data_IF_785916219503
#
_entry.id   IF_785916219503
#
_cell.length_a   1.000
_cell.length_b   1.000
_cell.length_c   1.000
_cell.angle_alpha   90.00
_cell.angle_beta   90.00
_cell.angle_gamma   90.00
#
_symmetry.space_group_name_H-M   'P 1'
#
loop_
_entity.id
_entity.type
_entity.pdbx_description
1 polymer ?
#
# COMPACT_ATOMS: atom_id res chain seq x y z
N UNK A 1 10.26 8.92 -24.12
CA UNK A 1 9.24 7.39 -24.10
C UNK A 1 9.74 6.35 -23.05
N UNK A 2 9.05 6.28 -22.04
CA UNK A 2 9.59 5.53 -20.85
C UNK A 2 9.38 3.78 -21.24
N UNK A 3 9.60 2.83 -20.61
CA UNK A 3 9.79 1.75 -20.44
C UNK A 3 8.95 1.29 -19.19
N UNK A 4 7.94 0.73 -18.91
CA UNK A 4 7.56 0.34 -17.44
C UNK A 4 8.60 -0.37 -16.87
N UNK A 5 8.91 0.10 -15.66
CA UNK A 5 9.78 -0.76 -14.62
C UNK A 5 9.50 -2.48 -14.62
N UNK A 6 10.09 -2.77 -13.93
CA UNK A 6 10.03 -4.36 -13.05
C UNK A 6 9.45 -4.23 -12.40
N UNK A 7 8.47 -5.54 -11.26
CA UNK A 7 7.09 -5.06 -10.41
C UNK A 7 8.28 -4.89 -9.07
N UNK A 8 9.60 -5.45 -9.39
CA UNK A 8 10.89 -5.65 -7.77
C UNK A 8 10.77 -4.33 -8.11
N UNK A 9 11.35 -3.44 -8.90
CA UNK A 9 11.82 -2.43 -8.82
C UNK A 9 10.83 -1.09 -8.79
N UNK A 10 9.45 -1.34 -9.19
CA UNK A 10 8.11 -0.43 -8.51
C UNK A 10 8.14 -0.86 -6.95
N UNK A 11 7.83 -2.02 -6.69
CA UNK A 11 7.77 -1.90 -5.07
C UNK A 11 9.15 -1.01 -4.40
N UNK A 12 10.55 -1.53 -4.96
CA UNK A 12 11.56 -1.10 -4.11
C UNK A 12 11.52 0.63 -4.27
N UNK A 13 11.17 1.27 -4.95
CA UNK A 13 10.85 3.10 -4.96
C UNK A 13 9.55 3.22 -4.11
N UNK A 14 8.50 2.59 -4.06
CA UNK A 14 7.51 2.54 -2.95
C UNK A 14 8.11 2.56 -1.43
N UNK A 15 9.22 1.56 -1.01
CA UNK A 15 9.69 1.15 -0.14
C UNK A 15 11.21 2.25 0.42
N UNK A 16 11.56 2.46 -0.53
CA UNK A 16 12.36 3.94 -0.60
C UNK A 16 12.07 5.06 -0.42
N UNK A 17 10.99 6.07 -0.96
CA UNK A 17 10.00 6.66 -0.29
C UNK A 17 9.36 6.87 0.87
N UNK A 18 9.84 5.32 1.63
CA UNK A 18 9.20 5.56 3.49
C UNK A 18 7.96 4.80 3.44
N UNK A 19 7.65 4.05 2.36
CA UNK A 19 6.13 3.75 2.47
C UNK A 19 5.68 2.22 2.73
N UNK A 20 4.60 2.12 3.73
CA UNK A 20 4.55 0.43 4.10
C UNK A 20 3.39 -0.16 2.97
N UNK A 21 3.91 -1.13 2.65
CA UNK A 21 3.68 -1.46 1.44
C UNK A 21 3.41 -3.01 1.98
N UNK A 22 2.13 -3.54 1.22
CA UNK A 22 1.14 -4.34 1.94
C UNK A 22 1.11 -5.21 -0.23
N UNK A 23 1.94 -6.50 0.00
CA UNK A 23 1.46 -7.01 -1.35
C UNK A 23 0.47 -8.01 -1.02
N UNK A 24 -0.54 -8.33 -2.21
CA UNK A 24 -2.02 -8.64 -2.13
C UNK A 24 -2.06 -10.02 -3.14
N UNK A 25 -2.01 -11.00 -2.33
CA UNK A 25 -1.45 -12.21 -3.57
C UNK A 25 -0.13 -12.27 -4.71
N UNK A 26 -0.51 -12.73 -5.24
CA UNK A 26 -0.12 -12.99 -7.09
C UNK A 26 0.18 -11.39 -7.48
N UNK A 27 0.53 -10.36 -7.13
CA UNK A 27 -0.32 -8.73 -7.56
C UNK A 27 1.36 -8.98 -9.13
N UNK A 28 2.29 -9.07 -8.94
CA UNK A 28 3.38 -8.82 -9.89
C UNK A 28 2.92 -9.70 -11.60
N UNK A 29 2.38 -10.70 -10.94
CA UNK A 29 1.40 -11.43 -12.30
C UNK A 29 0.11 -10.80 -12.75
N UNK A 30 -0.74 -10.49 -11.92
CA UNK A 30 -2.18 -9.59 -12.08
C UNK A 30 -2.34 -8.65 -13.03
N UNK A 31 -2.68 -8.60 -14.00
CA UNK A 31 -2.52 -7.87 -15.22
C UNK A 31 -3.76 -8.11 -15.86
N UNK A 32 -4.14 -6.87 -17.18
CA UNK A 32 -5.14 -7.34 -18.31
C UNK A 32 -4.63 -7.56 -19.50
N UNK A 33 -2.93 -7.83 -19.43
CA UNK A 33 -2.20 -7.29 -21.32
C UNK A 33 -2.78 -8.28 -21.88
N UNK A 34 -3.47 -9.20 -21.85
CA UNK A 34 -4.04 -9.63 -23.14
C UNK A 34 -5.28 -8.47 -23.79
N UNK A 35 -5.94 -7.81 -22.98
CA UNK A 35 -6.66 -6.13 -23.88
C UNK A 35 -5.39 -5.38 -24.54
N UNK A 36 -4.32 -5.68 -24.28
CA UNK A 36 -3.63 -4.60 -25.62
C UNK A 36 -2.14 -4.72 -24.46
N UNK A 37 -1.21 -3.73 -25.31
CA UNK A 37 -0.35 -3.22 -24.32
C UNK A 37 -0.21 -2.40 -23.02
N UNK A 38 0.95 -2.67 -22.23
CA UNK A 38 1.53 -2.01 -21.51
C UNK A 38 2.54 -0.87 -21.73
N UNK A 39 2.51 0.23 -21.70
CA UNK A 39 3.57 1.41 -22.47
C UNK A 39 3.64 1.65 -23.29
N UNK A 40 4.53 2.64 -24.01
CA UNK A 40 5.59 3.29 -23.16
C UNK A 40 4.76 4.30 -22.27
N UNK A 41 5.03 4.12 -20.27
CA UNK A 41 4.22 4.99 -19.35
C UNK A 41 4.48 6.30 -19.65
N UNK A 42 3.79 7.16 -19.00
CA UNK A 42 4.41 8.43 -19.13
C UNK A 42 4.38 9.53 -17.92
N UNK A 43 3.41 8.78 -17.15
CA UNK A 43 2.85 9.27 -15.37
C UNK A 43 2.14 8.38 -15.11
N UNK A 44 1.74 8.95 -13.40
CA UNK A 44 0.61 8.49 -12.56
C UNK A 44 -0.71 9.15 -12.69
N UNK A 45 -1.39 8.23 -12.63
CA UNK A 45 -2.96 9.17 -12.48
C UNK A 45 -3.36 8.91 -11.16
N UNK A 46 -3.96 9.52 -10.88
CA UNK A 46 -5.02 8.93 -8.99
C UNK A 46 -6.48 9.11 -9.28
N UNK A 47 -6.68 8.68 -8.62
CA UNK A 47 -8.24 8.19 -8.07
C UNK A 47 -8.91 8.29 -6.78
N UNK A 48 -10.34 8.37 -6.57
CA UNK A 48 -10.48 7.75 -5.38
C UNK A 48 -11.74 6.44 -5.75
N UNK A 49 -11.69 5.58 -4.41
CA UNK A 49 -12.32 4.08 -4.92
C UNK A 49 -13.93 4.25 -4.96
N UNK A 50 -14.58 5.63 -4.97
CA UNK A 50 -15.60 5.23 -4.42
C UNK A 50 -16.22 3.86 -3.73
N UNK A 51 -15.55 3.81 -2.30
CA UNK A 51 -15.59 2.48 -1.52
C UNK A 51 -15.19 3.31 0.13
N UNK A 52 -15.34 2.24 0.89
CA UNK A 52 -15.18 2.43 2.21
C UNK A 52 -14.34 1.07 3.03
N UNK A 53 -13.47 1.16 4.24
CA UNK A 53 -13.63 -0.37 4.48
C UNK A 53 -12.03 -1.00 3.36
N UNK A 54 -11.09 -1.11 3.86
CA UNK A 54 -9.76 -1.39 3.03
C UNK A 54 -9.74 -2.52 2.47
N UNK A 55 -10.20 -3.70 3.37
CA UNK A 55 -10.42 -4.63 2.72
C UNK A 55 -11.17 -4.93 1.77
N UNK A 56 -12.27 -4.50 1.77
CA UNK A 56 -13.33 -4.33 0.78
C UNK A 56 -12.71 -3.85 -0.13
N UNK A 57 -11.96 -2.84 -0.40
CA UNK A 57 -11.88 -1.70 -1.23
C UNK A 57 -10.74 -2.15 -2.25
N UNK A 58 -9.57 -3.06 -1.53
CA UNK A 58 -8.23 -4.05 -1.83
C UNK A 58 -9.03 -5.03 -2.85
N UNK A 59 -10.04 -5.44 -2.22
CA UNK A 59 -10.68 -6.58 -2.60
C UNK A 59 -11.18 -6.44 -4.00
N UNK A 60 -11.89 -5.77 -4.15
CA UNK A 60 -12.97 -4.82 -5.11
C UNK A 60 -11.74 -4.33 -6.47
N UNK A 61 -10.29 -3.57 -6.02
CA UNK A 61 -9.34 -2.82 -7.20
C UNK A 61 -8.72 -3.96 -7.68
N UNK A 62 -8.91 -5.34 -6.96
CA UNK A 62 -8.24 -6.83 -7.19
C UNK A 62 -8.84 -7.19 -7.97
N UNK A 63 -10.21 -7.56 -8.04
CA UNK A 63 -10.97 -8.62 -8.78
C UNK A 63 -11.64 -8.12 -9.64
N UNK A 64 -12.27 -6.57 -9.18
CA UNK A 64 -13.04 -5.24 -10.16
C UNK A 64 -14.17 -6.33 -9.98
N UNK A 65 -15.21 -5.97 -10.93
CA UNK A 65 -16.73 -6.45 -11.18
C UNK A 65 -17.10 -6.98 -12.49
N UNK A 66 -18.76 -7.63 -12.76
CA UNK A 66 -18.50 -8.24 -13.79
C UNK A 66 -18.30 -7.26 -15.16
N UNK A 67 -18.54 -6.16 -15.17
CA UNK A 67 -18.67 -4.98 -15.87
C UNK A 67 -17.04 -4.49 -15.88
N UNK A 68 -16.81 -4.21 -15.03
CA UNK A 68 -14.78 -3.29 -14.98
C UNK A 68 -14.41 -4.58 -14.27
N UNK A 69 -13.74 -5.48 -15.10
CA UNK A 69 -12.81 -6.19 -14.35
C UNK A 69 -11.25 -5.83 -14.11
N UNK A 70 -11.08 -6.59 -13.00
CA UNK A 70 -9.73 -5.86 -12.59
C UNK A 70 -8.56 -7.08 -13.08
N UNK A 71 -7.38 -6.15 -12.52
CA UNK A 71 -6.56 -5.00 -11.41
C UNK A 71 -7.50 -4.00 -12.08
N UNK A 72 -8.10 -3.27 -11.32
CA UNK A 72 -8.69 -1.81 -11.20
C UNK A 72 -7.46 -0.74 -10.62
N UNK A 73 -5.86 -1.21 -10.71
CA UNK A 73 -4.89 0.07 -10.50
C UNK A 73 -3.85 -0.95 -10.24
N UNK A 74 -2.21 -0.72 -10.04
CA UNK A 74 -1.57 -1.15 -9.18
C UNK A 74 -1.36 -1.07 -8.38
N UNK A 75 -1.91 0.03 -7.45
CA UNK A 75 -2.06 0.14 -5.68
C UNK A 75 -3.34 0.60 -5.27
N UNK A 76 -3.81 0.57 -4.27
CA UNK A 76 -4.55 0.88 -3.20
C UNK A 76 -4.20 1.81 -1.88
N UNK A 77 -4.31 2.97 -2.31
CA UNK A 77 -3.55 3.77 -1.01
C UNK A 77 -5.12 3.82 0.20
N UNK A 78 -4.60 3.27 1.02
CA UNK A 78 -5.21 3.12 2.14
C UNK A 78 -5.82 4.20 3.43
N UNK A 79 -6.61 4.58 4.10
CA UNK A 79 -6.97 5.43 5.14
C UNK A 79 -5.79 5.70 6.05
N UNK A 80 -4.97 4.47 6.51
CA UNK A 80 -3.97 4.39 7.11
C UNK A 80 -2.44 4.31 6.73
N UNK A 81 -2.67 5.37 5.12
CA UNK A 81 -0.93 5.31 4.17
C UNK A 81 -0.82 4.06 3.71
N UNK A 82 -1.24 3.00 4.01
CA UNK A 82 -0.59 1.96 3.77
C UNK A 82 -1.04 1.58 1.96
N UNK A 83 -0.03 1.14 1.50
CA UNK A 83 0.04 0.59 -0.40
C UNK A 83 -0.40 -0.41 -0.15
N UNK A 84 -1.53 -1.13 -0.79
CA UNK A 84 -1.65 -2.31 -1.57
C UNK A 84 -1.56 -3.15 -2.80
N UNK A 85 -0.70 -3.51 -3.12
CA UNK A 85 -0.29 -3.78 -4.70
C UNK A 85 -1.09 -4.65 -4.64
N UNK A 86 -1.90 -4.70 -5.89
CA UNK A 86 -3.41 -5.45 -6.18
C UNK A 86 -3.02 -6.24 -8.02
N UNK A 87 -2.33 -5.49 -8.22
CA UNK A 87 -1.71 -5.24 -9.81
C UNK A 87 -0.49 -5.32 -10.44
N UNK A 88 0.00 -5.76 -11.67
CA UNK A 88 1.47 -4.76 -12.11
C UNK A 88 1.39 -5.49 -13.76
N UNK A 89 1.88 -4.48 -14.22
CA UNK A 89 1.29 -4.33 -15.80
C UNK A 89 0.07 -3.68 -16.52
N UNK A 90 -0.71 -3.64 -17.47
CA UNK A 90 -1.50 -2.95 -18.21
C UNK A 90 -3.06 -3.61 -16.28
N UNK A 91 -3.15 -2.13 -16.29
CA UNK A 91 -4.72 -2.58 -15.26
C UNK A 91 -5.92 -1.81 -15.96
N UNK A 92 -6.71 -1.97 -15.37
CA UNK A 92 -8.04 -1.47 -15.67
C UNK A 92 -8.89 0.04 -15.00
N UNK A 93 -7.84 1.31 -15.33
CA UNK A 93 -8.39 2.24 -14.06
C UNK A 93 -8.63 4.04 -14.98
N UNK A 94 -7.94 4.02 -15.92
CA UNK A 94 -7.91 5.35 -17.01
C UNK A 94 -9.04 5.32 -18.32
N UNK A 95 -9.04 4.28 -18.55
CA UNK A 95 -10.28 4.51 -19.47
C UNK A 95 -9.40 4.91 -20.66
N UNK A 96 -10.70 5.46 -21.62
CA UNK A 96 -10.15 6.53 -22.72
C UNK A 96 -10.27 7.94 -22.02
N UNK A 97 -9.42 8.72 -22.45
CA UNK A 97 -9.18 10.04 -22.62
C UNK A 97 -8.50 10.86 -23.68
N UNK A 98 -8.11 12.15 -22.96
CA UNK A 98 -7.78 13.36 -24.31
C UNK A 98 -6.18 13.07 -24.37
N UNK A 99 -6.20 12.82 -25.61
CA UNK A 99 -4.68 12.92 -26.05
C UNK A 99 -4.03 14.18 -26.26
N UNK A 100 -4.41 15.74 -26.12
CA UNK A 100 -3.66 16.57 -25.80
C UNK A 100 -3.59 16.56 -24.51
N UNK A 101 -4.10 15.73 -23.39
CA UNK A 101 -3.41 15.96 -22.14
C UNK A 101 -2.39 14.86 -21.59
N UNK A 102 -2.43 13.60 -22.93
CA UNK A 102 -1.46 13.36 -22.85
C UNK A 102 -0.23 13.58 -23.11
N UNK A 103 -0.11 14.38 -24.14
CA UNK A 103 1.18 15.16 -25.28
C UNK A 103 1.49 15.99 -24.10
N UNK A 104 0.97 16.96 -22.93
CA UNK A 104 0.82 18.00 -21.96
C UNK A 104 1.50 17.31 -20.89
N UNK A 105 1.12 16.24 -20.22
CA UNK A 105 2.19 15.44 -19.76
C UNK A 105 3.04 14.51 -19.75
N UNK A 106 3.65 14.34 -21.46
CA UNK A 106 4.91 13.98 -21.83
C UNK A 106 5.39 14.74 -21.80
N UNK A 107 5.32 15.94 -22.17
CA UNK A 107 6.08 17.71 -22.70
C UNK A 107 6.44 18.14 -20.94
N UNK A 108 5.66 17.74 -19.87
CA UNK A 108 5.89 17.95 -18.35
C UNK A 108 4.88 19.61 -18.35
N UNK A 109 3.73 19.55 -19.08
CA UNK A 109 3.27 21.17 -19.22
C UNK A 109 1.99 21.14 -18.63
N UNK A 110 1.59 22.55 -18.71
CA UNK A 110 0.28 23.17 -17.50
C UNK A 110 -0.83 21.31 -18.85
N UNK A 111 -1.91 20.90 -18.36
CA UNK A 111 -2.91 20.76 -18.71
C UNK A 111 -3.79 21.12 -19.11
N UNK A 112 -4.07 21.06 -20.65
CA UNK A 112 -5.47 22.11 -21.03
C UNK A 112 -6.22 21.03 -20.80
N UNK A 113 -8.08 21.66 -21.06
CA UNK A 113 -9.38 21.27 -21.13
C UNK A 113 -9.07 19.82 -20.99
N UNK A 114 -10.02 18.49 -20.87
CA UNK A 114 -10.13 17.23 -20.96
C UNK A 114 -11.40 17.66 -22.07
N UNK A 115 -10.85 17.36 -23.17
CA UNK A 115 -12.27 17.48 -24.03
C UNK A 115 -12.86 16.35 -24.89
N UNK A 116 -11.98 15.49 -25.11
CA UNK A 116 -11.72 14.38 -25.92
C UNK A 116 -11.83 12.78 -25.21
N UNK A 117 -12.35 11.52 -25.98
CA UNK A 117 -12.01 10.85 -24.92
C UNK A 117 -11.78 9.22 -26.03
N UNK A 118 -10.10 9.70 -26.79
CA UNK A 118 -9.71 9.19 -28.20
C UNK A 118 -8.44 8.39 -27.32
N UNK A 119 -7.84 8.40 -26.36
CA UNK A 119 -6.53 7.86 -26.14
C UNK A 119 -6.23 6.77 -25.07
N UNK A 120 -5.87 5.85 -24.77
CA UNK A 120 -6.15 5.03 -23.73
C UNK A 120 -5.06 5.12 -22.74
N UNK A 121 -5.75 5.60 -21.74
CA UNK A 121 -5.23 6.04 -20.91
C UNK A 121 -4.40 4.84 -19.78
N UNK A 122 -4.95 3.44 -19.55
CA UNK A 122 -4.38 2.42 -19.30
C UNK A 122 -3.33 1.75 -19.75
N UNK A 123 -3.17 2.68 -20.35
CA UNK A 123 -1.26 2.04 -21.38
C UNK A 123 -0.40 2.71 -21.22
N UNK A 124 -0.86 3.66 -20.98
CA UNK A 124 0.17 4.95 -20.50
C UNK A 124 0.66 5.67 -19.02
N UNK A 125 -0.32 5.09 -18.08
CA UNK A 125 -0.47 5.70 -16.49
C UNK A 125 0.22 4.49 -15.43
N UNK A 126 0.53 4.65 -14.71
CA UNK A 126 0.73 4.07 -13.23
C UNK A 126 -0.57 4.46 -12.52
N UNK A 127 -1.37 3.74 -12.35
CA UNK A 127 -3.15 4.21 -11.74
C UNK A 127 -3.00 3.80 -9.84
N UNK A 128 -2.90 4.80 -9.22
CA UNK A 128 -3.42 4.66 -7.71
C UNK A 128 -4.74 4.85 -7.44
N UNK A 129 -5.64 3.68 -6.41
CA UNK A 129 -6.52 3.92 -6.31
C UNK A 129 -6.71 4.04 -4.39
N UNK A 130 -7.20 5.49 -4.07
CA UNK A 130 -7.14 5.93 -2.88
C UNK A 130 -8.59 5.66 -2.27
N UNK A 131 -8.90 4.91 -1.55
CA UNK A 131 -9.92 4.78 -0.42
C UNK A 131 -10.33 6.08 -0.13
N UNK A 132 -11.32 6.13 -0.50
CA UNK A 132 -12.74 7.66 -0.15
C UNK A 132 -13.93 7.14 -0.77
N UNK A 133 -14.72 7.98 -0.31
CA UNK A 133 -16.28 7.29 -0.76
C UNK A 133 -16.48 8.69 -2.35
N UNK A 134 -15.60 9.54 -2.13
CA UNK A 134 -15.71 10.62 -3.34
C UNK A 134 -16.76 11.75 -2.96
N UNK A 135 -17.28 11.15 -1.72
CA UNK A 135 -18.51 12.54 -1.44
C UNK A 135 -18.35 13.55 -1.16
N UNK A 136 -17.98 14.11 -0.96
CA UNK A 136 -17.11 15.27 -0.36
C UNK A 136 -17.23 15.78 1.19
N UNK A 137 -17.71 14.42 2.16
CA UNK A 137 -17.42 14.30 3.47
C UNK A 137 -16.54 12.87 4.19
N UNK A 138 -16.22 12.58 2.89
CA UNK A 138 -15.33 11.54 3.49
C UNK A 138 -14.08 12.10 3.69
N UNK A 139 -13.15 12.03 5.00
CA UNK A 139 -12.19 12.66 5.05
C UNK A 139 -11.17 12.26 4.62
N UNK A 140 -10.00 12.95 4.15
CA UNK A 140 -8.26 12.65 3.65
C UNK A 140 -7.78 12.44 5.00
N UNK A 141 -7.68 11.44 5.40
CA UNK A 141 -6.42 11.83 6.13
C UNK A 141 -5.21 12.32 6.66
N UNK A 142 -4.33 13.41 7.19
CA UNK A 142 -2.91 13.61 6.32
C UNK A 142 -1.61 12.40 6.40
N UNK A 143 -1.90 11.29 6.59
CA UNK A 143 -1.32 10.01 6.47
C UNK A 143 -1.59 9.81 5.39
N UNK A 144 -3.22 9.71 4.48
CA UNK A 144 -3.46 8.98 3.76
C UNK A 144 -2.76 10.03 2.60
N UNK A 145 -2.75 11.47 2.66
CA UNK A 145 -2.26 12.10 1.53
C UNK A 145 -1.21 12.46 1.45
N UNK A 146 -0.29 12.14 2.40
CA UNK A 146 0.92 11.79 2.72
C UNK A 146 1.46 10.66 1.97
N UNK A 147 0.98 10.27 2.16
CA UNK A 147 1.16 8.03 1.32
C UNK A 147 1.03 8.15 -0.06
N UNK A 148 -0.15 9.49 -1.08
CA UNK A 148 -0.37 9.36 -1.88
C UNK A 148 0.42 10.33 -2.56
N UNK A 149 1.23 11.11 -1.77
CA UNK A 149 2.45 12.39 -2.59
C UNK A 149 3.66 11.29 -2.73
N UNK A 150 3.54 10.23 -1.40
CA UNK A 150 4.82 9.55 -1.65
C UNK A 150 4.98 8.28 -3.14
N UNK A 151 4.09 8.28 -3.45
CA UNK A 151 3.92 6.82 -4.43
C UNK A 151 4.03 7.61 -5.15
N UNK A 152 3.51 8.97 -5.86
CA UNK A 152 3.56 9.57 -6.98
C UNK A 152 4.93 9.68 -6.77
N UNK A 153 5.15 10.34 -6.24
CA UNK A 153 7.11 10.64 -6.54
C UNK A 153 8.05 9.60 -6.22
N UNK A 154 7.21 8.90 -5.53
CA UNK A 154 8.50 7.32 -6.11
C UNK A 154 8.81 6.85 -7.72
N UNK A 155 7.60 6.74 -8.33
CA UNK A 155 7.24 6.51 -9.23
C UNK A 155 8.14 7.80 -10.24
N UNK A 156 7.63 8.99 -10.14
CA UNK A 156 8.51 10.09 -10.85
C UNK A 156 9.55 9.58 -10.55
N UNK A 157 10.24 9.36 -9.46
CA UNK A 157 12.02 9.53 -9.26
C UNK A 157 12.69 8.28 -10.48
N UNK A 158 11.94 7.14 -10.58
CA UNK A 158 11.84 5.81 -11.40
C UNK A 158 12.16 6.26 -12.67
N UNK A 159 11.51 7.26 -13.04
CA UNK A 159 11.04 7.03 -14.57
C UNK A 159 11.93 9.06 -14.89
N UNK A 160 12.53 9.61 -14.19
CA UNK A 160 12.91 11.12 -14.19
C UNK A 160 12.58 12.19 -14.44
N UNK A 161 11.03 11.92 -14.05
CA UNK A 161 9.90 12.67 -14.13
C UNK A 161 9.69 13.60 -12.97
N UNK A 162 9.23 15.04 -13.02
CA UNK A 162 8.52 16.07 -12.14
C UNK A 162 7.05 15.82 -12.19
N UNK A 163 6.80 16.87 -10.96
CA UNK A 163 4.80 17.01 -10.82
C UNK A 163 4.27 16.80 -11.65
N UNK A 164 4.17 17.63 -13.13
CA UNK A 164 2.67 17.30 -14.06
C UNK A 164 2.99 16.43 -14.84
N UNK A 165 4.18 15.14 -14.30
CA UNK A 165 3.59 13.92 -14.60
C UNK A 165 2.37 13.21 -14.11
N UNK A 166 2.02 14.05 -13.00
CA UNK A 166 1.19 13.31 -11.88
C UNK A 166 -0.40 14.60 -12.33
N UNK A 167 -1.47 13.45 -12.71
CA UNK A 167 -2.89 13.59 -12.81
C UNK A 167 -3.60 13.11 -11.99
N UNK A 168 -4.87 13.46 -11.77
CA UNK A 168 -6.59 13.06 -11.69
C UNK A 168 -7.09 13.16 -12.49
N UNK A 169 -7.73 11.25 -12.62
CA UNK A 169 -8.84 11.05 -13.57
C UNK A 169 -9.70 11.89 -14.01
N UNK A 170 -9.48 13.17 -13.18
CA UNK A 170 -11.03 14.41 -13.66
C UNK A 170 -9.98 15.18 -14.44
N UNK A 171 -9.14 15.33 -14.50
CA UNK A 171 -8.21 16.18 -16.08
C UNK A 171 -7.77 14.94 -16.79
N UNK A 172 -8.10 13.64 -16.97
CA UNK A 172 -7.80 13.14 -18.29
C UNK A 172 -9.28 12.75 -19.08
N UNK A 173 -10.35 12.77 -18.36
CA UNK A 173 -11.54 12.31 -19.18
C UNK A 173 -12.66 12.92 -18.91
N UNK A 174 -13.59 13.54 -19.81
CA UNK A 174 -14.61 14.35 -19.61
C UNK A 174 -15.55 13.62 -18.83
N UNK A 175 -15.55 14.19 -17.64
CA UNK A 175 -16.98 14.11 -16.68
C UNK A 175 -16.54 13.24 -15.92
N UNK A 176 -15.52 12.85 -15.57
CA UNK A 176 -14.80 12.09 -14.48
C UNK A 176 -14.51 13.28 -13.11
N UNK A 177 -14.58 12.72 -12.16
CA UNK A 177 -14.72 14.01 -10.81
C UNK A 177 -14.06 13.23 -9.99
N UNK A 178 -12.97 12.25 -10.11
CA UNK A 178 -12.07 11.89 -8.72
C UNK A 178 -10.39 11.83 -9.50
N UNK A 179 -9.37 12.46 -8.81
CA UNK A 179 -9.87 12.55 -6.68
C UNK A 179 -10.60 13.29 -6.73
N UNK A 180 -11.87 13.67 -5.80
CA UNK A 180 -12.25 14.56 -5.09
C UNK A 180 -11.91 15.06 -4.08
N UNK A 181 -11.67 16.05 -3.68
CA UNK A 181 -11.84 16.73 -1.81
C UNK A 181 -10.59 17.18 -1.33
N UNK A 182 -9.44 17.28 -2.62
CA UNK A 182 -8.14 18.14 -2.69
C UNK A 182 -7.67 18.42 -3.80
N UNK A 183 -7.13 19.31 -3.93
CA UNK A 183 -7.00 19.76 -5.22
C UNK A 183 -5.47 19.46 -5.57
N UNK A 184 -5.29 18.83 -7.14
CA UNK A 184 -4.58 18.12 -8.27
C UNK A 184 -3.27 19.54 -8.03
N UNK A 185 -3.77 20.54 -7.91
CA UNK A 185 -2.14 21.73 -8.11
C UNK A 185 -1.60 21.54 -6.71
N UNK A 186 -2.43 21.75 -4.94
CA UNK A 186 -1.89 20.82 -4.06
C UNK A 186 -0.82 20.25 -4.25
N UNK A 187 -1.70 18.66 -4.49
CA UNK A 187 -0.92 17.45 -4.53
C UNK A 187 0.13 17.80 -5.26
N UNK A 188 0.51 18.42 -6.92
CA UNK A 188 1.61 18.34 -7.22
C UNK A 188 2.69 19.40 -6.82
N UNK A 189 2.37 20.66 -6.07
CA UNK A 189 3.19 21.33 -5.36
C UNK A 189 4.07 20.81 -4.27
N UNK A 190 3.07 19.47 -3.71
CA UNK A 190 3.68 18.31 -2.56
C UNK A 190 4.60 17.81 -2.96
N UNK A 191 4.56 17.07 -4.11
CA UNK A 191 5.42 16.14 -5.18
C UNK A 191 6.57 17.09 -5.48
N UNK A 192 6.51 17.86 -5.58
CA UNK A 192 7.32 18.64 -6.39
C UNK A 192 8.20 19.11 -5.31
N UNK A 193 8.03 19.75 -4.35
CA UNK A 193 8.74 19.80 -3.55
C UNK A 193 9.70 18.66 -2.61
N UNK A 194 8.52 17.34 -2.61
CA UNK A 194 9.79 16.03 -2.20
C UNK A 194 10.72 15.74 -3.40
N UNK A 195 9.91 15.89 -4.52
CA UNK A 195 11.11 15.82 -5.50
C UNK A 195 12.08 16.97 -5.49
N UNK A 196 12.34 17.86 -5.70
CA UNK A 196 13.70 18.92 -5.28
C UNK A 196 14.16 18.74 -4.32
N UNK A 197 13.43 18.57 -2.79
CA UNK A 197 14.47 18.08 -1.68
C UNK A 197 15.13 16.41 -2.21
N UNK A 198 16.15 17.23 -2.98
CA UNK A 198 17.66 16.11 -2.41
C UNK A 198 17.95 16.07 -1.18
N UNK A 199 17.11 15.85 -0.30
CA UNK A 199 17.75 14.58 1.13
C UNK A 199 18.73 13.82 0.23
N UNK A 200 20.10 14.00 1.29
CA UNK A 200 20.34 12.78 0.46
C UNK A 200 20.41 11.60 1.22
N UNK A 201 19.93 10.35 0.29
CA UNK A 201 18.90 9.20 0.79
C UNK A 201 19.27 9.25 2.15
N UNK A 202 18.53 9.29 2.84
CA UNK A 202 18.76 9.11 4.47
C UNK A 202 19.75 7.68 4.46
N UNK A 203 21.02 7.52 5.22
CA UNK A 203 21.70 6.39 5.33
C UNK A 203 20.92 5.11 5.44
N UNK A 204 20.62 4.23 4.23
CA UNK A 204 19.69 3.38 3.75
C UNK A 204 19.85 2.78 5.34
N UNK A 205 18.55 2.82 6.09
CA UNK A 205 19.10 2.19 7.21
C UNK A 205 18.95 0.74 6.74
N UNK A 206 19.69 -0.15 7.37
CA UNK A 206 19.78 -0.84 6.66
C UNK A 206 18.72 -1.93 6.98
N UNK A 207 18.69 -2.60 5.62
CA UNK A 207 17.41 -3.00 4.88
C UNK A 207 17.16 -3.99 6.12
N UNK A 208 16.06 -3.80 7.05
CA UNK A 208 15.78 -4.82 8.18
C UNK A 208 15.78 -6.12 7.23
N UNK A 209 17.26 -6.63 8.54
CA UNK A 209 17.49 -8.18 7.83
C UNK A 209 16.00 -8.67 8.96
N UNK A 210 15.96 -9.70 7.47
CA UNK A 210 14.45 -10.00 8.19
C UNK A 210 15.09 -10.24 9.51
N UNK A 211 13.78 -9.46 10.60
CA UNK A 211 13.41 -9.39 11.83
C UNK A 211 13.88 -10.67 12.74
N UNK A 212 15.64 -10.07 12.67
CA UNK A 212 16.01 -10.74 13.46
C UNK A 212 15.82 -11.30 14.77
N UNK A 213 15.25 -13.14 14.76
CA UNK A 213 14.20 -13.70 15.30
C UNK A 213 15.01 -13.26 16.77
N UNK A 214 14.48 -12.57 17.96
CA UNK A 214 14.89 -12.50 19.26
C UNK A 214 15.01 -14.18 19.72
N UNK A 215 16.11 -14.26 20.35
CA UNK A 215 16.68 -15.11 21.15
C UNK A 215 15.49 -15.40 22.34
N UNK A 216 15.00 -17.01 22.07
CA UNK A 216 13.55 -17.34 23.19
C UNK A 216 14.25 -17.20 24.52
N UNK A 217 13.78 -16.67 25.23
CA UNK A 217 14.47 -15.94 26.65
C UNK A 217 14.26 -16.82 27.54
N UNK A 218 14.09 -18.11 27.44
CA UNK A 218 13.31 -18.96 27.95
C UNK A 218 12.07 -19.07 28.58
N UNK A 219 11.51 -20.21 28.72
CA UNK A 219 10.42 -20.32 29.29
C UNK A 219 9.63 -19.91 30.50
N UNK A 220 11.07 -19.38 31.23
CA UNK A 220 11.10 -18.77 32.53
C UNK A 220 10.39 -17.49 32.70
N UNK A 221 10.61 -16.97 31.58
CA UNK A 221 10.31 -15.58 31.21
C UNK A 221 8.66 -15.43 31.20
N UNK A 222 8.00 -16.18 31.20
CA UNK A 222 6.47 -16.48 31.04
C UNK A 222 5.93 -16.94 32.17
N UNK A 223 4.96 -16.29 32.51
CA UNK A 223 3.80 -16.65 33.65
C UNK A 223 3.02 -15.46 34.75
N UNK A 224 2.45 -16.09 35.33
CA UNK A 224 2.18 -15.70 36.64
C UNK A 224 2.90 -15.27 37.22
N UNK A 225 3.16 -13.95 37.87
CA UNK A 225 3.90 -12.93 38.69
C UNK A 225 5.15 -12.51 37.62
N UNK A 226 5.38 -12.46 36.33
CA UNK A 226 6.79 -11.85 35.63
C UNK A 226 6.15 -10.82 34.76
N UNK A 227 7.10 -9.71 35.08
CA UNK A 227 7.02 -9.09 34.97
C UNK A 227 8.24 -8.15 33.95
N UNK A 228 8.27 -8.50 32.22
CA UNK A 228 9.84 -8.05 31.33
C UNK A 228 9.43 -7.58 30.19
N UNK A 229 10.34 -7.11 29.30
CA UNK A 229 10.65 -7.13 28.17
C UNK A 229 10.27 -8.02 27.27
N UNK A 230 10.50 -9.02 27.80
CA UNK A 230 10.10 -10.35 26.60
C UNK A 230 8.58 -10.41 26.66
N UNK A 231 7.67 -10.04 27.78
CA UNK A 231 6.25 -10.54 27.69
C UNK A 231 5.89 -9.16 26.75
N UNK A 232 6.07 -8.10 26.77
CA UNK A 232 5.82 -7.01 25.83
C UNK A 232 5.73 -7.32 24.76
N UNK A 233 7.11 -7.91 24.32
CA UNK A 233 7.54 -8.59 22.74
C UNK A 233 6.53 -9.39 22.16
N UNK A 234 6.45 -10.34 23.08
CA UNK A 234 5.31 -11.10 22.68
C UNK A 234 4.41 -10.99 22.56
N UNK A 235 3.52 -10.43 23.08
CA UNK A 235 2.32 -9.99 22.93
C UNK A 235 1.86 -8.69 21.54
N UNK A 236 2.91 -7.84 21.45
CA UNK A 236 3.40 -6.89 20.35
C UNK A 236 3.31 -7.54 18.89
N UNK A 237 4.23 -8.80 19.38
CA UNK A 237 3.67 -10.10 17.76
C UNK A 237 2.78 -10.87 17.84
N UNK A 238 1.99 -10.69 18.60
CA UNK A 238 0.66 -11.75 18.47
C UNK A 238 -0.48 -11.05 17.93
N UNK A 239 -0.42 -9.73 18.38
CA UNK A 239 -1.26 -8.75 18.03
C UNK A 239 -0.67 -9.15 16.19
N UNK A 240 0.56 -7.99 16.09
CA UNK A 240 1.01 -8.27 14.69
C UNK A 240 -0.30 -9.27 14.26
N UNK A 241 0.50 -10.74 14.49
CA UNK A 241 -0.14 -11.88 14.24
C UNK A 241 -1.50 -11.96 13.87
N UNK A 242 -2.57 -11.04 14.19
CA UNK A 242 -3.86 -10.96 14.43
C UNK A 242 -4.13 -12.11 15.79
N UNK A 243 -3.46 -12.44 16.44
CA UNK A 243 -3.66 -13.42 17.88
C UNK A 243 -3.76 -12.10 19.07
N UNK A 244 -4.50 -11.17 19.35
CA UNK A 244 -4.28 -10.16 20.31
C UNK A 244 -6.29 -9.89 20.59
N UNK A 245 -6.61 -10.79 20.44
CA UNK A 245 -8.16 -10.22 20.63
C UNK A 245 -8.61 -10.53 22.22
N UNK A 246 -8.00 -11.18 22.86
CA UNK A 246 -7.98 -11.21 24.75
C UNK A 246 -7.53 -9.75 25.31
N UNK A 247 -6.63 -9.04 24.54
CA UNK A 247 -6.21 -8.00 25.11
C UNK A 247 -7.31 -6.80 25.01
N UNK A 248 -7.73 -6.29 26.09
CA UNK A 248 -8.67 -4.77 26.50
C UNK A 248 -7.65 -3.81 25.85
N UNK A 249 -6.31 -3.54 26.97
CA UNK A 249 -6.06 -1.91 26.65
C UNK A 249 -4.44 -2.37 25.83
N UNK A 250 -4.23 -3.72 25.07
CA UNK A 250 -3.27 -4.31 24.27
C UNK A 250 -2.27 -4.40 25.43
N UNK A 251 -1.20 -5.19 25.09
CA UNK A 251 0.21 -5.89 25.77
C UNK A 251 0.83 -5.26 26.45
N UNK A 252 1.62 -5.77 27.67
CA UNK A 252 2.29 -4.77 28.52
C UNK A 252 3.40 -5.75 28.89
N UNK A 253 4.50 -5.18 30.39
CA UNK A 253 5.17 -6.14 30.35
C UNK A 253 4.95 -6.77 30.95
N UNK A 254 3.28 -6.86 32.12
CA UNK A 254 3.17 -7.76 32.85
C UNK A 254 2.72 -8.78 32.63
N UNK A 255 2.98 -9.97 32.41
CA UNK A 255 2.11 -11.19 32.01
C UNK A 255 0.69 -11.16 33.27
N UNK A 256 -0.31 -11.85 31.96
CA UNK A 256 -1.04 -11.70 32.46
C UNK A 256 -2.09 -12.77 31.52
N UNK A 257 -3.86 -13.22 31.83
CA UNK A 257 -4.28 -14.15 31.74
C UNK A 257 -4.68 -13.70 30.21
N UNK A 258 -4.49 -12.49 29.60
CA UNK A 258 -4.93 -12.15 28.38
C UNK A 258 -3.50 -12.35 27.82
N UNK A 259 -2.10 -12.70 28.07
CA UNK A 259 -1.01 -13.26 27.28
C UNK A 259 -1.40 -14.67 27.27
N UNK A 260 -1.57 -15.70 27.85
CA UNK A 260 -1.85 -17.14 27.95
C UNK A 260 -2.75 -17.04 26.86
N UNK A 261 -4.13 -16.38 26.73
CA UNK A 261 -5.41 -16.68 25.98
C UNK A 261 -4.76 -16.80 24.37
N UNK A 262 -4.12 -15.26 24.50
CA UNK A 262 -3.60 -15.49 22.98
C UNK A 262 -2.43 -16.37 22.35
N UNK A 263 -1.54 -16.60 23.61
CA UNK A 263 -0.61 -17.91 23.31
C UNK A 263 -1.36 -19.03 22.99
N UNK A 264 -2.37 -19.48 23.60
CA UNK A 264 -2.76 -20.70 23.15
C UNK A 264 -4.08 -20.44 22.14
N UNK A 265 -4.59 -19.53 22.00
CA UNK A 265 -5.04 -19.23 20.15
C UNK A 265 -4.21 -19.15 19.34
N UNK A 266 -2.64 -18.46 19.11
CA UNK A 266 -1.81 -19.13 18.44
C UNK A 266 -1.60 -20.33 18.37
N UNK A 267 -1.04 -21.16 19.54
CA UNK A 267 -0.55 -22.13 19.36
C UNK A 267 -1.35 -23.19 18.46
N UNK A 268 -3.25 -23.15 18.89
CA UNK A 268 -4.31 -24.20 18.44
C UNK A 268 -4.36 -23.77 16.64
N UNK A 269 -3.81 -22.14 16.32
CA UNK A 269 -4.27 -22.26 14.86
C UNK A 269 -2.87 -22.78 14.21
N UNK A 270 -1.53 -23.29 15.13
CA UNK A 270 -0.79 -24.03 13.86
C UNK A 270 -0.75 -25.36 14.46
N UNK A 271 -0.53 -26.16 13.36
CA UNK A 271 -0.45 -27.65 13.37
C UNK A 271 0.49 -28.07 14.62
N UNK A 272 1.73 -27.83 14.25
CA UNK A 272 2.65 -28.27 14.95
C UNK A 272 2.81 -27.96 16.53
N UNK A 273 2.05 -27.09 16.74
CA UNK A 273 1.55 -26.56 18.23
C UNK A 273 0.43 -27.26 19.07
N UNK A 274 -0.66 -27.62 18.26
CA UNK A 274 -1.74 -28.16 18.48
C UNK A 274 -1.75 -29.13 19.89
N UNK A 275 -1.17 -30.02 19.73
CA UNK A 275 -0.67 -30.63 20.91
C UNK A 275 -0.39 -30.37 22.02
N UNK A 276 0.33 -28.94 22.00
CA UNK A 276 0.30 -28.61 23.53
C UNK A 276 -0.02 -26.90 23.61
N UNK A 277 -1.17 -26.63 23.62
CA UNK A 277 -1.35 -25.60 23.62
C UNK A 277 -1.95 -25.09 24.72
N UNK A 278 -0.82 -24.82 25.69
CA UNK A 278 -0.98 -24.63 26.95
C UNK A 278 -1.48 -22.92 27.47
N UNK A 279 -0.60 -22.78 26.51
CA UNK A 279 -0.55 -20.64 26.81
C UNK A 279 0.60 -20.53 26.62
N UNK A 280 1.44 -21.28 27.30
CA UNK A 280 3.10 -20.35 27.53
C UNK A 280 3.63 -20.71 26.62
N UNK A 281 4.73 -19.92 25.86
CA UNK A 281 5.80 -19.46 24.44
C UNK A 281 6.80 -20.70 24.70
N UNK A 282 7.14 -21.81 24.27
CA UNK A 282 7.99 -22.14 24.53
C UNK A 282 9.08 -22.56 22.78
N UNK A 283 10.04 -22.66 22.99
CA UNK A 283 11.22 -22.65 21.62
C UNK A 283 10.64 -22.56 20.28
N UNK A 284 9.38 -23.82 20.13
CA UNK A 284 8.89 -23.94 19.05
C UNK A 284 7.86 -22.72 18.53
N UNK A 285 7.06 -22.27 19.68
CA UNK A 285 6.32 -21.39 19.73
C UNK A 285 6.41 -20.04 19.41
N UNK A 286 7.69 -19.64 20.06
CA UNK A 286 8.78 -18.24 19.82
C UNK A 286 9.40 -18.37 18.69
N UNK A 287 9.72 -19.62 17.63
CA UNK A 287 10.12 -19.72 16.32
C UNK A 287 9.33 -19.56 15.64
N UNK A 288 7.91 -19.78 15.90
CA UNK A 288 6.54 -19.92 14.26
C UNK A 288 6.41 -18.30 14.59
N UNK A 289 6.33 -17.76 15.66
CA UNK A 289 5.63 -16.42 16.28
C UNK A 289 6.48 -15.23 15.47
N UNK A 290 8.06 -15.59 15.08
CA UNK A 290 8.74 -14.47 14.55
C UNK A 290 9.10 -15.14 13.20
N UNK A 291 8.24 -16.26 12.17
CA UNK A 291 8.56 -16.50 11.21
C UNK A 291 8.19 -15.89 9.86
#
# INVERSE_FOLDING_TARGET
MAAPVSADRFIQALLDEGLEVVEVGNWRERNRNHKGPWGPVHGVMLHHTVTKGTTRTVGICRDGYAALPGPLCHGVIAKDGRVHLVGYGRTNHAGLGDDDVLEAVIAEKRLPADDESNTDGNRHFYGFECENLGDGRDPWPAVQLEAIEKAAAAVCRLHGWDAPSVIGHLEWQPGKVDPRGFEMDDMRSWIHSRLGDSEPAPPKKPTPKPPVRPAFPGRSAFGPGKSNASVLLLGQQLVRKGYGSHYKVGPSKKWGEADRLNVAAFQRAHASLRGDADGYPGPLTWQILWS
#
